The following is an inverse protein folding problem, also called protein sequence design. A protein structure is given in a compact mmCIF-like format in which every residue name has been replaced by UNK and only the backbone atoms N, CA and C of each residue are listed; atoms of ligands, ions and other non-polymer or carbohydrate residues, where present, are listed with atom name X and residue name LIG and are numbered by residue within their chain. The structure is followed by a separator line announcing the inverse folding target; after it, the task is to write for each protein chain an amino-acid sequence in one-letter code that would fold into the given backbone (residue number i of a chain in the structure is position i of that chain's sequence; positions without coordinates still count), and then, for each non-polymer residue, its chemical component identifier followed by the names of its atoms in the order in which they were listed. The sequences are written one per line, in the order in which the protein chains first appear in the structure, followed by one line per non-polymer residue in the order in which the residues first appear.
data_IF_530666845507
#
_entry.id   IF_530666845507
#
_cell.length_a   1.000
_cell.length_b   1.000
_cell.length_c   1.000
_cell.angle_alpha   90.00
_cell.angle_beta   90.00
_cell.angle_gamma   90.00
#
_symmetry.space_group_name_H-M   'P 1'
#
loop_
_entity.id
_entity.type
_entity.pdbx_description
1 polymer ?
#
# COMPACT_ATOMS: atom_id res chain seq x y z
N UNK A 1 1.77 -7.09 26.34
CA UNK A 1 1.88 -5.97 25.65
C UNK A 1 3.24 -5.89 24.67
N UNK A 2 4.32 -6.09 24.53
CA UNK A 2 5.15 -5.78 24.12
C UNK A 2 5.56 -6.60 22.68
N UNK A 3 4.95 -7.96 22.43
CA UNK A 3 4.44 -9.09 21.11
C UNK A 3 3.98 -8.44 20.64
N UNK A 4 2.56 -7.69 21.31
CA UNK A 4 1.24 -7.40 20.79
C UNK A 4 2.05 -5.67 19.68
N UNK A 5 2.55 -5.07 19.85
CA UNK A 5 3.20 -3.76 18.92
C UNK A 5 4.15 -4.10 18.06
N UNK A 6 4.97 -5.08 18.14
CA UNK A 6 5.50 -5.69 17.53
C UNK A 6 5.00 -6.30 16.11
N UNK A 7 4.14 -6.90 16.16
CA UNK A 7 3.09 -8.07 15.98
C UNK A 7 2.34 -6.58 14.47
N UNK A 8 1.97 -5.56 15.39
CA UNK A 8 1.05 -4.71 14.85
C UNK A 8 1.64 -3.80 13.74
N UNK A 9 3.13 -3.62 14.08
CA UNK A 9 4.23 -2.58 13.00
C UNK A 9 4.53 -3.21 11.74
N UNK A 10 5.19 -4.65 12.38
CA UNK A 10 5.25 -5.85 11.35
C UNK A 10 4.19 -6.09 10.35
N UNK A 11 2.76 -6.37 11.18
CA UNK A 11 1.85 -6.81 10.11
C UNK A 11 1.65 -5.37 9.07
N UNK A 12 1.29 -4.32 9.95
CA UNK A 12 0.94 -2.80 8.88
C UNK A 12 1.91 -2.70 7.92
N UNK A 13 3.36 -2.87 8.08
CA UNK A 13 4.39 -2.53 7.03
C UNK A 13 4.03 -4.02 6.10
N UNK A 14 4.08 -5.12 6.36
CA UNK A 14 3.75 -6.26 5.52
C UNK A 14 2.16 -5.48 4.59
N UNK A 15 1.52 -5.15 5.01
CA UNK A 15 0.04 -4.90 4.46
C UNK A 15 0.20 -3.71 3.15
N UNK A 16 1.12 -3.24 3.60
CA UNK A 16 1.50 -1.69 2.72
C UNK A 16 2.51 -1.90 1.85
N UNK A 17 3.57 -2.99 1.94
CA UNK A 17 4.34 -3.46 0.96
C UNK A 17 3.13 -4.51 -0.27
N UNK A 18 2.79 -5.41 0.17
CA UNK A 18 1.50 -6.22 -0.41
C UNK A 18 1.21 -5.09 -1.54
N UNK A 19 -0.09 -4.02 -0.97
CA UNK A 19 -0.74 -3.03 -1.37
C UNK A 19 0.20 -2.89 -2.39
N UNK A 20 1.68 -2.37 -2.45
CA UNK A 20 2.46 -1.25 -3.35
C UNK A 20 3.04 -2.42 -4.79
N UNK A 21 3.48 -3.63 -4.00
CA UNK A 21 3.76 -4.59 -4.98
C UNK A 21 2.36 -5.14 -5.84
N UNK A 22 1.06 -5.04 -5.40
CA UNK A 22 -0.10 -5.14 -6.75
C UNK A 22 0.29 -4.08 -7.85
N UNK A 23 0.61 -3.47 -7.46
CA UNK A 23 0.67 -2.13 -8.65
C UNK A 23 2.15 -2.12 -9.31
N UNK A 24 3.04 -2.61 -8.29
CA UNK A 24 4.38 -2.11 -9.18
C UNK A 24 5.37 -3.55 -9.67
N UNK A 25 4.55 -4.44 -9.36
CA UNK A 25 4.94 -6.11 -9.23
C UNK A 25 4.87 -6.23 -10.94
N UNK A 26 5.69 -7.14 -11.22
CA UNK A 26 5.11 -8.28 -12.66
C UNK A 26 5.09 -9.53 -12.23
N UNK A 27 4.24 -10.28 -13.31
CA UNK A 27 3.55 -11.27 -12.90
C UNK A 27 4.97 -12.28 -12.67
N UNK A 28 5.78 -11.90 -12.88
CA UNK A 28 7.15 -13.02 -12.53
C UNK A 28 7.53 -13.22 -11.25
N UNK A 29 7.29 -11.71 -10.51
CA UNK A 29 7.87 -11.41 -9.15
C UNK A 29 7.10 -12.28 -8.22
N UNK A 30 5.35 -11.54 -8.80
CA UNK A 30 4.56 -12.04 -7.64
C UNK A 30 3.78 -12.68 -7.73
N UNK A 31 4.23 -14.00 -8.54
CA UNK A 31 3.44 -15.45 -9.37
C UNK A 31 1.82 -15.23 -9.12
N UNK A 32 1.24 -14.13 -9.79
CA UNK A 32 0.08 -13.63 -9.95
C UNK A 32 0.05 -12.23 -10.70
N UNK A 33 -1.27 -12.10 -11.28
CA UNK A 33 -1.20 -10.81 -12.42
C UNK A 33 -1.70 -10.15 -11.34
N UNK A 34 -0.91 -8.65 -11.70
CA UNK A 34 -0.71 -7.10 -11.17
C UNK A 34 -1.99 -6.76 -11.25
N UNK A 35 -2.37 -5.57 -10.28
CA UNK A 35 -3.88 -5.08 -10.42
C UNK A 35 -4.84 -5.74 -9.85
N UNK A 36 -4.73 -6.81 -9.27
CA UNK A 36 -5.86 -7.69 -9.01
C UNK A 36 -6.91 -6.73 -7.60
N UNK A 37 -6.41 -6.44 -6.71
CA UNK A 37 -6.67 -5.49 -5.67
C UNK A 37 -8.28 -4.47 -6.64
N UNK A 38 -7.68 -3.87 -6.92
CA UNK A 38 -8.30 -2.85 -7.97
C UNK A 38 -9.28 -3.14 -8.71
N UNK A 39 -8.79 -4.62 -9.64
CA UNK A 39 -9.40 -4.72 -10.54
C UNK A 39 -10.98 -5.60 -9.69
N UNK A 40 -10.87 -5.87 -8.83
CA UNK A 40 -12.05 -6.59 -7.78
C UNK A 40 -12.39 -5.51 -6.62
N UNK A 41 -12.36 -4.18 -7.77
CA UNK A 41 -12.51 -2.66 -6.00
C UNK A 41 -12.27 -2.58 -4.94
N UNK A 42 -11.31 -3.68 -4.71
CA UNK A 42 -10.00 -3.41 -3.37
C UNK A 42 -9.47 -2.28 -3.36
N UNK A 43 -9.72 -1.00 -2.76
CA UNK A 43 -8.82 0.34 -2.63
C UNK A 43 -8.27 -0.14 -1.62
N UNK A 44 -7.24 0.10 -2.02
CA UNK A 44 -5.59 0.41 -1.12
C UNK A 44 -4.86 1.54 -1.16
N UNK A 45 -3.81 1.15 -0.08
CA UNK A 45 -3.45 2.46 0.63
C UNK A 45 -2.70 3.48 -0.79
N UNK A 46 -1.89 3.02 -2.03
CA UNK A 46 -1.81 4.14 -2.84
C UNK A 46 -3.09 4.71 -3.45
N UNK A 47 -4.20 4.08 -3.90
CA UNK A 47 -5.35 4.62 -4.67
C UNK A 47 -5.83 5.95 -3.01
N UNK A 48 -6.14 5.47 -2.03
CA UNK A 48 -6.30 6.15 -1.04
C UNK A 48 -5.71 7.48 -0.62
N UNK A 49 -4.38 7.32 -0.95
CA UNK A 49 -3.85 8.94 -1.20
C UNK A 49 -3.91 9.37 -2.49
N UNK A 50 -3.39 8.88 -3.24
CA UNK A 50 -3.95 9.59 -4.81
C UNK A 50 -5.48 10.68 -4.45
N UNK A 51 -6.39 9.78 -3.69
CA UNK A 51 -7.85 10.61 -3.46
C UNK A 51 -7.10 11.90 -2.52
N UNK A 52 -6.26 11.87 -2.11
CA UNK A 52 -6.09 13.01 -1.01
C UNK A 52 -5.12 14.34 -2.02
N UNK A 53 -4.31 14.02 -2.43
CA UNK A 53 -3.63 14.86 -3.59
C UNK A 53 -4.65 15.08 -4.59
N UNK A 54 -5.29 14.37 -5.19
CA UNK A 54 -6.19 14.78 -6.17
C UNK A 54 -7.76 14.30 -6.16
N UNK A 55 -8.82 15.18 -6.69
CA UNK A 55 -10.35 14.72 -6.45
C UNK A 55 -10.78 13.79 -7.34
N UNK A 56 -10.27 13.70 -8.65
CA UNK A 56 -10.64 12.66 -9.48
C UNK A 56 -10.16 11.10 -9.13
N UNK A 57 -9.58 10.72 -8.74
CA UNK A 57 -9.37 9.51 -8.36
C UNK A 57 -10.38 9.01 -7.30
N UNK A 58 -11.24 9.59 -6.45
CA UNK A 58 -12.49 9.34 -5.92
C UNK A 58 -13.71 9.53 -6.94
N UNK A 59 -14.11 10.13 -7.80
CA UNK A 59 -14.81 10.01 -8.85
C UNK A 59 -14.81 8.83 -9.35
N UNK A 60 -13.44 7.88 -9.83
CA UNK A 60 -13.45 6.87 -10.40
C UNK A 60 -13.80 5.91 -9.21
N UNK A 61 -13.30 5.92 -7.99
CA UNK A 61 -13.72 4.94 -7.03
C UNK A 61 -15.00 4.70 -7.23
N UNK A 62 -16.02 6.16 -7.03
CA UNK A 62 -17.63 5.85 -6.78
C UNK A 62 -18.37 5.49 -8.36
N UNK A 63 -17.92 5.19 -9.42
CA UNK A 63 -17.76 4.74 -10.97
C UNK A 63 -18.09 3.18 -10.67
N UNK A 64 -17.07 2.53 -9.29
CA UNK A 64 -16.49 1.37 -9.58
C UNK A 64 -15.40 0.51 -10.08
N UNK A 65 -14.98 -0.07 -10.52
CA UNK A 65 -13.61 -0.63 -11.31
C UNK A 65 -14.26 -2.00 -12.20
N UNK A 66 -15.41 -2.36 -12.81
CA UNK A 66 -15.98 -3.00 -13.81
C UNK A 66 -15.62 -2.44 -14.95
N UNK A 67 -15.75 -1.38 -15.39
CA UNK A 67 -14.77 -0.82 -16.76
C UNK A 67 -13.53 -0.69 -16.52
N UNK A 68 -13.11 -1.15 -17.33
CA UNK A 68 -11.36 -0.73 -17.35
C UNK A 68 -10.40 -0.08 -17.56
N UNK A 69 -11.48 1.34 -18.16
CA UNK A 69 -11.27 2.21 -18.30
C UNK A 69 -11.07 3.51 -17.09
N UNK A 70 -11.74 2.89 -15.43
CA UNK A 70 -11.58 3.34 -14.31
C UNK A 70 -10.39 2.70 -14.43
N UNK A 71 -9.90 1.44 -14.06
CA UNK A 71 -9.10 1.22 -13.97
C UNK A 71 -7.66 1.82 -13.91
N UNK A 72 -7.60 2.18 -15.45
CA UNK A 72 -6.48 2.83 -16.59
C UNK A 72 -6.24 4.25 -15.86
N UNK A 73 -7.72 5.05 -15.93
CA UNK A 73 -7.15 6.56 -14.95
C UNK A 73 -7.17 6.18 -13.63
N UNK A 74 -7.54 5.67 -13.08
CA UNK A 74 -6.80 5.29 -11.35
C UNK A 74 -5.21 5.07 -11.56
N UNK A 75 -4.71 4.44 -12.21
CA UNK A 75 -3.05 4.08 -12.71
C UNK A 75 -2.81 5.24 -13.27
N UNK A 76 -3.47 6.18 -14.01
CA UNK A 76 -2.75 7.64 -14.87
C UNK A 76 -2.29 8.66 -13.51
N UNK A 77 -3.53 8.65 -12.54
CA UNK A 77 -3.40 9.39 -11.35
C UNK A 77 -2.48 8.87 -10.33
N UNK A 78 -2.53 7.86 -10.40
CA UNK A 78 -1.16 7.06 -9.61
C UNK A 78 0.25 7.43 -9.94
N UNK A 79 0.55 7.20 -11.24
CA UNK A 79 1.40 8.05 -12.33
C UNK A 79 2.32 9.08 -12.65
N UNK A 80 0.97 9.80 -11.91
CA UNK A 80 1.32 11.30 -11.55
C UNK A 80 1.65 11.70 -10.76
N UNK A 81 1.78 10.89 -9.59
CA UNK A 81 1.77 10.89 -7.94
C UNK A 81 2.98 10.42 -7.68
N UNK A 82 3.63 10.70 -6.23
CA UNK A 82 4.32 9.75 -5.40
C UNK A 82 3.23 9.10 -4.43
N UNK A 83 2.35 8.38 -4.47
CA UNK A 83 1.71 8.16 -3.65
C UNK A 83 2.23 6.52 -3.40
N UNK A 84 2.59 6.11 -4.43
CA UNK A 84 3.08 4.62 -4.25
C UNK A 84 4.51 4.83 -2.94
N UNK A 85 5.20 6.11 -3.42
CA UNK A 85 6.68 6.04 -2.59
C UNK A 85 5.97 6.41 -1.07
N UNK A 86 5.07 6.94 -1.31
CA UNK A 86 4.53 7.54 -0.02
C UNK A 86 3.70 5.80 1.18
N UNK A 87 3.21 5.18 0.44
CA UNK A 87 2.98 4.05 1.22
C UNK A 87 4.16 3.07 1.45
N UNK A 88 5.42 3.12 0.72
CA UNK A 88 6.27 2.92 1.01
C UNK A 88 7.04 3.38 1.95
N UNK A 89 7.07 4.69 1.86
CA UNK A 89 7.40 5.44 3.05
C UNK A 89 6.48 5.06 4.61
N UNK A 90 5.54 4.98 3.94
CA UNK A 90 4.53 4.65 5.56
C UNK A 90 5.07 3.51 5.94
N UNK A 91 5.46 2.07 4.97
CA UNK A 91 5.79 0.69 5.45
C UNK A 91 6.74 0.66 6.07
N UNK A 92 7.70 1.82 5.92
CA UNK A 92 9.37 1.62 6.55
C UNK A 92 9.56 2.47 8.00
N UNK A 93 8.27 3.16 7.89
CA UNK A 93 8.35 4.02 9.42
C UNK A 93 7.70 2.81 9.88
N UNK A 94 6.54 1.75 9.77
CA UNK A 94 5.65 1.30 10.19
C UNK A 94 6.79 -0.22 11.08
N UNK A 95 8.39 -0.15 9.68
CA UNK A 95 9.28 -1.78 10.40
C UNK A 95 9.96 -0.80 11.11
N UNK A 96 10.32 0.74 11.19
CA UNK A 96 11.17 1.50 12.32
C UNK A 96 11.02 1.30 13.10
N UNK A 97 9.40 0.91 13.64
CA UNK A 97 8.93 1.06 14.95
C UNK A 97 8.86 -0.39 15.44
N UNK A 98 8.50 -1.61 14.92
CA UNK A 98 8.56 -2.77 14.93
C UNK A 98 10.53 -2.98 15.68
N UNK A 99 11.28 -2.37 14.57
CA UNK A 99 13.03 -2.40 14.99
C UNK A 99 13.55 -2.12 16.26
N UNK A 100 13.17 -0.77 16.36
CA UNK A 100 13.01 -0.24 17.52
C UNK A 100 12.85 -0.58 19.10
N UNK A 101 11.46 -1.18 19.11
CA UNK A 101 10.98 -2.14 20.03
C UNK A 101 11.70 -3.28 20.35
N UNK A 102 12.10 -4.19 19.08
CA UNK A 102 13.03 -5.37 19.67
C UNK A 102 14.02 -4.70 20.27
N UNK A 103 15.19 -3.78 19.59
CA UNK A 103 16.06 -3.46 20.15
C UNK A 103 16.04 -2.75 21.82
N UNK A 104 14.92 -2.40 21.94
CA UNK A 104 14.71 -2.21 23.57
C UNK A 104 14.11 -2.84 24.68
N UNK A 105 14.09 -4.21 23.77
CA UNK A 105 13.33 -5.50 24.32
C UNK A 105 14.74 -6.10 24.82
N UNK A 106 15.87 -6.65 23.73
CA UNK A 106 16.68 -6.84 24.03
C UNK A 106 18.44 -6.32 24.34
N UNK A 107 18.34 -5.29 24.05
CA UNK A 107 19.56 -4.10 24.26
C UNK A 107 19.92 -3.33 25.31
N UNK A 108 18.96 -3.72 26.44
CA UNK A 108 19.25 -3.19 27.72
C UNK A 108 19.55 -4.42 28.52
N UNK A 109 20.74 -5.29 27.97
CA UNK A 109 21.65 -6.48 28.98
C UNK A 109 22.98 -5.90 28.56
#
# INVERSE_FOLDING_TARGET
MLAYDYGKNLGLAYQLIDDVLDFTGTTASLGKPSLLDIRHGIVTAPILFAMEEFPQPRTVVDRGFDDPVNVDLALEYLGKSNEIQRARELASQRRKASSLWLLNLFGER
#
